data_IF_296595252171
#
_entry.id   IF_296595252171
#
_cell.length_a   1.000
_cell.length_b   1.000
_cell.length_c   1.000
_cell.angle_alpha   90.00
_cell.angle_beta   90.00
_cell.angle_gamma   90.00
#
_symmetry.space_group_name_H-M   'P 1'
#
loop_
_entity.id
_entity.type
_entity.pdbx_description
1 polymer ?
#
# COMPACT_ATOMS: atom_id res chain seq x y z
N UNK A 1 12.01 13.04 -5.58
CA UNK A 1 12.90 12.12 -4.61
C UNK A 1 13.22 12.79 -3.39
N UNK A 2 13.50 13.73 -3.37
CA UNK A 2 14.18 14.64 -2.17
C UNK A 2 13.03 14.52 -1.06
N UNK A 3 11.86 14.92 -1.43
CA UNK A 3 11.09 15.01 -0.10
C UNK A 3 10.61 13.74 0.22
N UNK A 4 10.47 12.64 -0.70
CA UNK A 4 10.64 11.40 -0.05
C UNK A 4 11.31 10.78 0.74
N UNK A 5 12.56 10.81 0.38
CA UNK A 5 13.52 10.42 1.41
C UNK A 5 13.90 11.41 2.71
N UNK A 6 13.74 12.98 2.64
CA UNK A 6 13.51 13.49 3.99
C UNK A 6 11.89 12.91 4.50
N UNK A 7 11.06 12.97 4.31
CA UNK A 7 9.85 12.54 5.05
C UNK A 7 9.72 11.02 5.64
N UNK A 8 10.84 10.08 4.98
CA UNK A 8 11.07 8.71 5.37
C UNK A 8 12.25 8.91 6.39
N UNK A 9 12.98 9.70 6.23
CA UNK A 9 14.25 9.87 7.13
C UNK A 9 13.63 10.44 8.83
N UNK A 10 12.43 11.36 8.59
CA UNK A 10 11.80 12.30 9.65
C UNK A 10 11.45 11.02 10.41
N UNK A 11 10.31 10.29 9.96
CA UNK A 11 9.07 9.15 10.31
C UNK A 11 10.31 8.02 11.18
N UNK A 12 11.72 7.76 10.45
CA UNK A 12 12.35 6.43 10.96
C UNK A 12 13.26 7.35 11.73
N UNK A 13 13.44 8.83 12.27
CA UNK A 13 14.25 9.13 13.38
C UNK A 13 13.04 9.08 14.52
N UNK A 14 11.78 9.35 14.32
CA UNK A 14 10.82 9.27 15.23
C UNK A 14 10.28 7.79 15.69
N UNK A 15 10.41 6.69 14.71
CA UNK A 15 9.95 5.62 15.71
C UNK A 15 11.16 4.81 16.23
N UNK A 16 12.32 5.42 15.92
CA UNK A 16 13.62 4.72 16.02
C UNK A 16 14.05 5.14 17.73
N UNK A 17 13.97 3.55 18.52
CA UNK A 17 14.32 4.28 19.91
C UNK A 17 15.72 4.27 20.27
N UNK A 18 16.87 4.14 19.38
CA UNK A 18 18.21 4.25 19.73
C UNK A 18 18.95 4.11 18.18
N UNK A 19 20.26 5.10 18.41
CA UNK A 19 21.06 4.73 17.24
C UNK A 19 21.10 3.57 16.77
N UNK A 20 21.47 2.37 17.19
CA UNK A 20 21.12 0.93 16.33
C UNK A 20 19.92 0.33 16.00
N UNK A 21 18.81 0.82 16.32
CA UNK A 21 17.72 0.91 15.18
C UNK A 21 17.53 1.73 14.36
N UNK A 22 17.88 3.16 14.33
CA UNK A 22 17.86 4.13 13.81
C UNK A 22 18.94 3.44 12.70
N UNK A 23 19.96 3.48 12.54
CA UNK A 23 21.17 2.79 11.75
C UNK A 23 20.30 2.02 11.31
N UNK A 24 20.14 0.63 11.94
CA UNK A 24 19.36 -0.60 11.01
C UNK A 24 18.21 0.13 10.32
N UNK A 25 16.94 0.45 10.58
CA UNK A 25 16.30 0.79 9.61
C UNK A 25 16.64 1.63 8.46
N UNK A 26 17.38 3.17 8.88
CA UNK A 26 17.78 4.03 7.91
C UNK A 26 18.67 2.81 6.53
N UNK A 27 19.46 1.79 7.07
CA UNK A 27 20.28 1.35 5.81
C UNK A 27 19.11 0.44 5.50
N UNK A 28 18.26 -0.09 5.93
CA UNK A 28 17.51 -1.23 5.32
C UNK A 28 16.55 -0.65 4.39
N UNK A 29 15.94 1.09 4.65
CA UNK A 29 14.77 1.68 3.80
C UNK A 29 15.93 2.22 2.76
N UNK A 30 17.01 2.77 2.84
CA UNK A 30 18.03 2.89 1.98
C UNK A 30 18.35 1.85 0.83
N UNK A 31 18.72 0.36 1.18
CA UNK A 31 18.50 -0.28 0.22
C UNK A 31 17.58 -0.26 -0.73
N UNK A 32 16.12 -0.77 -0.19
CA UNK A 32 15.30 -0.77 -0.79
C UNK A 32 14.47 0.39 -1.51
N UNK A 33 14.39 1.24 -0.94
CA UNK A 33 14.40 2.94 -2.05
C UNK A 33 15.59 2.86 -2.88
N UNK A 34 16.63 2.61 -2.79
CA UNK A 34 17.40 2.77 -3.75
C UNK A 34 17.47 1.58 -5.18
N UNK A 35 16.86 0.33 -4.39
CA UNK A 35 16.24 -1.04 -5.49
C UNK A 35 15.08 -0.36 -6.17
N UNK A 36 14.50 -0.14 -5.71
CA UNK A 36 12.96 0.86 -6.49
C UNK A 36 13.27 1.61 -7.50
N UNK A 37 14.46 2.95 -7.06
CA UNK A 37 15.08 3.78 -8.24
C UNK A 37 16.06 3.09 -9.32
N UNK A 38 16.78 2.26 -8.65
CA UNK A 38 17.80 1.91 -10.28
C UNK A 38 17.37 0.65 -10.71
N UNK A 39 16.32 -0.46 -10.05
CA UNK A 39 15.99 -1.53 -10.85
C UNK A 39 15.28 -1.64 -11.93
N UNK A 40 13.87 -0.63 -11.82
CA UNK A 40 13.30 -0.20 -12.95
C UNK A 40 13.97 0.00 -14.66
N UNK A 41 15.42 0.93 -13.63
CA UNK A 41 15.85 1.67 -14.98
C UNK A 41 16.53 0.79 -15.65
N UNK A 42 17.12 -0.46 -15.39
CA UNK A 42 17.20 -1.29 -16.26
C UNK A 42 17.00 -1.39 -17.88
N UNK A 43 15.77 -1.10 -17.93
CA UNK A 43 14.91 -1.16 -18.77
C UNK A 43 14.34 -0.09 -19.32
N UNK A 44 15.19 1.04 -19.14
CA UNK A 44 14.83 2.51 -19.65
C UNK A 44 15.20 1.68 -21.36
N UNK A 45 13.87 2.66 -22.41
CA UNK A 45 13.90 2.58 -23.77
C UNK A 45 13.46 1.16 -24.13
N UNK A 46 13.20 -0.10 -23.32
CA UNK A 46 13.17 -1.39 -23.27
C UNK A 46 11.58 -1.37 -22.90
N UNK A 47 11.23 -1.17 -22.21
CA UNK A 47 9.64 -1.02 -21.40
C UNK A 47 9.53 -0.43 -20.71
N UNK A 48 8.16 0.45 -20.98
CA UNK A 48 7.30 1.47 -20.15
C UNK A 48 7.20 1.28 -18.65
N UNK A 49 7.33 -0.13 -18.18
CA UNK A 49 7.44 -0.57 -16.93
C UNK A 49 8.98 0.31 -16.08
N UNK A 50 9.63 0.85 -16.82
CA UNK A 50 10.89 1.41 -16.25
C UNK A 50 10.68 2.62 -15.87
N UNK A 51 9.18 3.13 -16.36
CA UNK A 51 8.74 4.76 -16.06
C UNK A 51 8.23 4.59 -14.47
N UNK A 52 8.19 3.17 -14.18
CA UNK A 52 7.68 3.20 -12.17
C UNK A 52 8.47 3.93 -11.48
N UNK A 53 9.75 4.26 -11.96
CA UNK A 53 11.09 5.09 -11.46
C UNK A 53 10.98 6.41 -12.28
N UNK A 54 11.39 7.49 -10.72
CA UNK A 54 11.40 8.34 -11.94
C UNK A 54 12.76 8.97 -12.33
N UNK A 55 13.72 7.70 -11.64
CA UNK A 55 15.36 7.88 -12.57
C UNK A 55 15.57 7.88 -13.37
N UNK A 56 14.33 6.69 -13.75
CA UNK A 56 14.52 6.85 -15.46
C UNK A 56 13.86 8.00 -16.85
N UNK A 57 13.29 9.22 -15.71
CA UNK A 57 13.66 10.40 -16.71
C UNK A 57 14.99 10.82 -16.87
N UNK A 58 15.25 10.56 -15.71
CA UNK A 58 16.90 11.53 -16.03
C UNK A 58 17.82 10.63 -16.75
N UNK A 59 17.69 9.56 -16.81
CA UNK A 59 18.32 8.51 -17.72
C UNK A 59 18.14 8.97 -19.01
N UNK A 60 16.86 8.96 -19.59
CA UNK A 60 16.52 9.65 -21.04
C UNK A 60 16.78 11.01 -21.13
N UNK A 61 16.75 12.29 -20.19
CA UNK A 61 17.53 13.72 -20.58
C UNK A 61 18.69 13.27 -20.75
N UNK A 62 19.76 12.49 -19.64
CA UNK A 62 21.20 12.33 -20.34
C UNK A 62 21.87 11.80 -21.09
N UNK A 63 20.50 10.89 -22.22
CA UNK A 63 20.57 9.91 -23.26
C UNK A 63 20.04 11.05 -24.67
N UNK A 64 19.76 12.61 -24.61
CA UNK A 64 18.64 13.40 -25.04
C UNK A 64 17.36 12.34 -26.05
N UNK A 65 16.67 11.60 -24.76
CA UNK A 65 15.76 11.13 -25.25
C UNK A 65 14.59 11.99 -24.51
N UNK A 66 13.77 12.43 -25.53
CA UNK A 66 12.66 13.56 -25.01
C UNK A 66 11.83 12.38 -24.05
N UNK A 67 10.91 13.04 -23.09
CA UNK A 67 10.00 12.59 -22.53
C UNK A 67 8.66 13.04 -22.61
N UNK A 68 7.31 12.58 -22.03
CA UNK A 68 6.37 13.29 -22.32
C UNK A 68 5.54 13.83 -20.98
N UNK A 69 5.13 15.07 -20.85
CA UNK A 69 4.62 15.56 -19.72
C UNK A 69 3.82 14.74 -18.77
N UNK A 70 3.27 13.30 -19.53
CA UNK A 70 2.23 12.43 -18.65
C UNK A 70 3.52 11.15 -18.10
N UNK A 71 4.26 11.00 -18.58
CA UNK A 71 5.55 10.45 -18.22
C UNK A 71 5.95 10.80 -17.37
N UNK A 72 6.22 12.08 -16.87
CA UNK A 72 6.94 12.72 -15.74
C UNK A 72 5.89 12.43 -14.60
N UNK A 73 4.45 13.00 -14.94
CA UNK A 73 3.21 12.84 -13.96
C UNK A 73 3.00 10.91 -13.44
N UNK A 74 3.14 10.25 -13.98
CA UNK A 74 3.68 8.99 -13.91
C UNK A 74 4.54 8.41 -13.18
N UNK A 75 5.66 8.86 -13.22
CA UNK A 75 6.71 8.35 -12.50
C UNK A 75 7.69 9.25 -11.29
N UNK A 76 6.63 10.41 -11.27
CA UNK A 76 6.59 11.43 -10.19
C UNK A 76 5.86 11.13 -8.62
N UNK A 77 4.47 10.75 -9.65
CA UNK A 77 3.11 11.17 -8.51
C UNK A 77 2.97 10.66 -7.31
N UNK A 78 3.79 9.18 -7.53
CA UNK A 78 4.03 7.84 -6.11
C UNK A 78 4.59 8.67 -5.23
N UNK A 79 5.67 9.13 -5.58
CA UNK A 79 6.65 9.93 -4.75
C UNK A 79 6.54 11.17 -4.06
N UNK A 80 5.49 12.17 -4.89
CA UNK A 80 4.92 12.72 -4.18
C UNK A 80 3.50 12.83 -3.46
N UNK A 81 3.06 11.56 -3.52
CA UNK A 81 1.91 11.51 -2.52
C UNK A 81 2.49 10.86 -1.57
N UNK A 82 3.25 9.73 -1.96
CA UNK A 82 3.73 9.24 -0.65
C UNK A 82 4.37 9.90 0.44
N UNK A 83 5.33 10.95 -0.30
CA UNK A 83 6.20 12.02 0.75
C UNK A 83 5.03 13.03 1.61
N UNK A 84 3.85 13.09 0.63
CA UNK A 84 2.92 14.01 1.32
C UNK A 84 2.19 13.48 3.07
N UNK A 85 2.07 12.02 2.58
CA UNK A 85 1.27 11.47 3.61
C UNK A 85 2.39 10.74 4.87
N UNK A 86 3.77 10.99 4.41
CA UNK A 86 4.85 10.57 5.29
C UNK A 86 4.79 11.85 6.00
N UNK A 87 4.78 13.13 5.56
CA UNK A 87 4.74 14.03 6.05
C UNK A 87 3.78 14.62 7.09
N UNK A 88 2.79 14.37 6.52
CA UNK A 88 1.41 14.71 7.66
C UNK A 88 1.52 13.89 8.59
N UNK A 89 1.71 12.81 8.70
CA UNK A 89 1.96 11.45 9.52
C UNK A 89 2.87 11.88 10.89
N UNK A 90 3.92 12.17 10.13
CA UNK A 90 5.16 12.79 10.83
C UNK A 90 4.62 14.12 11.87
N UNK A 91 4.22 15.08 10.96
CA UNK A 91 3.75 16.45 11.92
C UNK A 91 2.48 16.19 12.67
N UNK A 92 1.73 15.00 12.39
CA UNK A 92 0.61 14.89 13.59
C UNK A 92 1.29 14.33 14.16
N UNK A 93 2.37 12.94 14.62
CA UNK A 93 2.94 12.68 15.74
C UNK A 93 4.06 13.49 16.19
N UNK A 94 4.63 14.61 15.78
CA UNK A 94 5.67 15.33 16.06
C UNK A 94 5.80 15.99 17.55
N UNK A 95 5.34 15.42 18.62
CA UNK A 95 5.05 15.54 19.70
C UNK A 95 6.14 14.88 20.91
N UNK A 96 6.20 15.49 22.10
CA UNK A 96 7.41 15.69 22.75
C UNK A 96 7.18 13.93 23.58
N UNK A 97 5.77 13.53 23.98
CA UNK A 97 5.80 12.38 24.53
C UNK A 97 6.34 11.28 23.67
N UNK A 98 5.89 11.18 22.36
CA UNK A 98 6.82 10.62 20.77
C UNK A 98 7.73 10.34 21.36
N UNK A 99 8.63 11.45 20.80
CA UNK A 99 9.61 11.66 20.81
C UNK A 99 11.04 11.32 21.89
N UNK A 100 10.61 11.15 23.25
CA UNK A 100 10.94 10.76 24.21
C UNK A 100 11.03 9.37 24.86
N UNK A 101 9.72 8.53 23.94
CA UNK A 101 9.51 7.35 24.56
C UNK A 101 10.16 6.29 23.86
N UNK A 102 10.63 5.26 24.95
CA UNK A 102 11.38 3.74 24.60
C UNK A 102 10.36 2.54 24.03
N UNK A 103 9.20 3.34 23.57
CA UNK A 103 8.01 2.05 22.85
C UNK A 103 9.06 1.23 22.06
N UNK A 104 8.66 0.02 21.61
CA UNK A 104 9.44 -0.62 20.81
C UNK A 104 8.96 -0.76 19.42
N UNK A 105 9.58 -0.45 18.36
CA UNK A 105 8.82 -0.54 16.87
C UNK A 105 7.47 -0.65 16.63
N UNK A 106 6.90 -1.34 16.70
CA UNK A 106 5.82 -2.27 16.50
C UNK A 106 4.60 -1.22 17.36
N UNK A 107 4.91 -1.43 18.58
CA UNK A 107 3.88 -0.74 19.72
C UNK A 107 4.14 1.10 18.70
N UNK A 108 5.15 1.38 18.73
CA UNK A 108 5.37 3.06 17.85
C UNK A 108 4.63 2.85 16.57
N UNK A 109 4.83 2.28 15.88
CA UNK A 109 4.11 2.16 14.44
C UNK A 109 2.43 2.15 14.73
N UNK A 110 2.25 1.36 15.65
CA UNK A 110 0.54 1.31 15.88
C UNK A 110 0.14 2.62 16.51
N UNK A 111 1.04 3.24 17.54
CA UNK A 111 0.61 4.38 17.76
C UNK A 111 0.29 5.47 17.02
N UNK A 112 1.07 5.44 16.06
CA UNK A 112 0.78 6.37 14.80
C UNK A 112 -0.44 6.40 13.97
N UNK A 113 -0.47 5.22 14.33
CA UNK A 113 -2.10 4.97 13.45
C UNK A 113 -2.98 5.26 14.20
N UNK A 114 -3.03 5.11 15.53
CA UNK A 114 -3.99 5.44 16.80
C UNK A 114 -4.13 6.81 16.72
N UNK A 115 -2.96 7.95 16.99
CA UNK A 115 -2.87 9.14 16.64
C UNK A 115 -3.94 9.64 15.29
N UNK A 116 -4.19 8.93 14.42
CA UNK A 116 -4.18 9.65 12.89
C UNK A 116 -6.01 9.26 13.33
N UNK A 117 -6.37 8.36 14.22
CA UNK A 117 -7.57 7.92 14.51
C UNK A 117 -8.33 8.92 15.54
N UNK A 118 -9.25 9.41 15.07
CA UNK A 118 -10.41 10.14 15.72
C UNK A 118 -11.13 9.68 16.80
N UNK A 119 -11.19 10.32 17.66
CA UNK A 119 -12.28 9.85 19.03
C UNK A 119 -13.62 10.18 18.60
N UNK A 120 -13.88 11.22 17.95
CA UNK A 120 -15.41 11.52 17.92
C UNK A 120 -15.59 11.22 15.99
N UNK A 121 -14.89 11.11 15.59
CA UNK A 121 -15.06 10.57 14.14
C UNK A 121 -14.38 8.97 13.35
N UNK A 122 -14.55 8.49 13.99
CA UNK A 122 -13.76 7.29 13.73
C UNK A 122 -13.89 6.39 12.35
N UNK A 123 -15.07 6.19 12.04
CA UNK A 123 -15.09 5.97 10.49
C UNK A 123 -14.41 6.45 9.54
N UNK A 124 -14.74 7.58 9.91
CA UNK A 124 -14.03 8.93 8.57
C UNK A 124 -12.60 8.46 8.66
N UNK A 125 -11.91 8.81 9.92
CA UNK A 125 -10.35 8.00 10.44
C UNK A 125 -9.89 6.86 9.44
N UNK A 126 -10.32 5.77 9.51
CA UNK A 126 -10.22 4.60 9.07
C UNK A 126 -10.42 4.76 7.15
N UNK A 127 -11.57 5.27 6.82
CA UNK A 127 -11.25 5.54 5.25
C UNK A 127 -10.47 6.18 5.28
N UNK A 128 -10.14 7.34 5.47
CA UNK A 128 -8.63 8.19 5.38
C UNK A 128 -7.24 7.57 5.64
N UNK A 129 -7.28 6.85 6.87
CA UNK A 129 -6.05 5.96 6.77
C UNK A 129 -5.74 4.70 6.16
N UNK A 130 -6.79 4.19 5.52
CA UNK A 130 -6.92 3.47 4.74
C UNK A 130 -6.63 3.59 2.94
N UNK A 131 -7.43 4.69 2.40
CA UNK A 131 -7.07 5.45 1.67
C UNK A 131 -5.72 5.94 1.26
N UNK A 132 -4.82 6.89 2.63
CA UNK A 132 -3.62 7.29 2.18
C UNK A 132 -2.79 6.16 2.40
N UNK A 133 -2.79 4.67 2.55
CA UNK A 133 -2.00 3.73 2.18
C UNK A 133 -2.07 3.33 1.10
N UNK A 134 -3.08 3.33 0.43
CA UNK A 134 -3.11 2.90 -1.36
C UNK A 134 -1.71 3.13 -1.89
N UNK A 135 -1.00 4.87 -1.72
CA UNK A 135 0.00 4.86 -2.68
C UNK A 135 1.18 4.30 -2.32
N UNK A 136 1.28 3.52 -1.22
CA UNK A 136 2.50 2.76 -0.59
C UNK A 136 2.40 1.66 -1.20
N UNK A 137 0.83 0.89 -0.92
CA UNK A 137 0.44 -0.19 -1.82
C UNK A 137 1.42 -0.42 -2.92
N UNK A 138 0.71 0.35 -3.89
CA UNK A 138 1.05 0.90 -5.03
C UNK A 138 1.96 0.85 -5.74
N UNK A 139 3.11 1.56 -4.78
CA UNK A 139 4.52 1.95 -4.81
C UNK A 139 5.12 0.05 -4.61
N UNK A 140 4.48 -0.65 -3.86
CA UNK A 140 5.52 -1.73 -3.39
C UNK A 140 5.32 -2.44 -4.89
N UNK A 141 3.75 -2.73 -5.22
CA UNK A 141 2.89 -3.84 -6.23
C UNK A 141 3.57 -2.76 -8.09
N UNK A 142 4.05 -1.90 -8.00
CA UNK A 142 5.05 -1.29 -9.06
C UNK A 142 6.35 -2.27 -9.04
N UNK A 143 6.65 -2.15 -7.86
CA UNK A 143 8.24 -2.88 -7.21
C UNK A 143 8.15 -4.29 -7.88
N UNK A 144 7.15 -4.87 -6.82
CA UNK A 144 6.86 -6.55 -7.53
C UNK A 144 6.48 -6.88 -9.40
N UNK A 145 5.77 -5.85 -10.16
CA UNK A 145 5.54 -6.24 -11.07
C UNK A 145 6.87 -6.08 -12.19
N UNK A 146 7.72 -5.03 -11.42
CA UNK A 146 8.81 -4.83 -12.07
C UNK A 146 10.29 -6.52 -12.08
N UNK A 147 10.06 -6.80 -10.29
CA UNK A 147 11.06 -8.00 -10.09
C UNK A 147 10.22 -9.23 -10.50
N UNK A 148 8.94 -9.26 -10.81
CA UNK A 148 8.61 -10.77 -10.93
C UNK A 148 8.33 -11.14 -12.51
N UNK A 149 8.54 -9.85 -13.57
CA UNK A 149 8.11 -9.14 -14.85
C UNK A 149 9.47 -10.19 -15.51
N UNK A 150 10.49 -10.44 -14.87
CA UNK A 150 11.56 -10.76 -15.58
C UNK A 150 11.61 -12.98 -15.55
N UNK A 151 10.35 -13.01 -15.11
CA UNK A 151 10.36 -14.41 -14.42
C UNK A 151 9.45 -15.26 -15.55
N UNK A 152 9.29 -16.83 -16.14
CA UNK A 152 8.63 -17.07 -17.01
C UNK A 152 6.99 -17.31 -16.15
N UNK A 153 6.37 -17.37 -17.24
CA UNK A 153 4.57 -17.47 -17.38
C UNK A 153 4.72 -19.35 -16.88
N UNK A 154 3.74 -20.00 -15.81
CA UNK A 154 2.57 -19.16 -15.15
C UNK A 154 3.31 -18.52 -13.54
N UNK A 155 4.73 -18.77 -13.33
CA UNK A 155 5.14 -18.49 -12.06
C UNK A 155 5.63 -17.04 -12.41
N UNK A 156 5.48 -16.25 -13.00
CA UNK A 156 5.52 -14.54 -12.74
C UNK A 156 4.14 -14.14 -12.26
N UNK A 157 3.32 -14.32 -13.42
CA UNK A 157 1.86 -14.08 -12.69
C UNK A 157 1.32 -14.83 -11.09
N UNK A 158 1.55 -15.77 -11.11
CA UNK A 158 1.38 -16.44 -9.33
C UNK A 158 1.96 -15.60 -8.70
N UNK A 159 3.40 -15.24 -8.20
CA UNK A 159 3.73 -14.62 -7.41
C UNK A 159 3.66 -13.44 -7.74
N UNK A 160 2.97 -12.78 -8.43
CA UNK A 160 2.27 -10.95 -8.40
C UNK A 160 1.09 -11.29 -7.79
N UNK A 161 0.36 -12.44 -8.12
CA UNK A 161 -1.19 -12.41 -7.83
C UNK A 161 -0.98 -12.62 -6.12
N UNK A 162 -0.14 -13.76 -5.80
CA UNK A 162 0.22 -13.86 -4.24
C UNK A 162 0.83 -12.99 -3.65
N UNK A 163 2.08 -11.94 -3.85
CA UNK A 163 2.31 -11.15 -3.47
C UNK A 163 1.47 -9.62 -3.05
N UNK A 164 0.97 -9.33 -4.57
CA UNK A 164 0.11 -7.99 -4.30
C UNK A 164 -1.12 -8.24 -3.33
N UNK A 165 -1.58 -9.80 -3.49
CA UNK A 165 -2.90 -9.54 -2.80
C UNK A 165 -2.35 -9.32 -1.31
N UNK A 166 -1.42 -10.06 -0.61
CA UNK A 166 -0.99 -9.47 0.80
C UNK A 166 -0.40 -8.83 1.01
N UNK A 167 0.03 -8.04 0.01
CA UNK A 167 0.37 -6.31 0.52
C UNK A 167 -0.77 -5.71 0.61
N UNK A 168 -1.90 -5.64 -0.07
CA UNK A 168 -3.61 -5.03 -0.17
C UNK A 168 -3.60 -5.67 1.45
N UNK A 169 -4.13 -6.83 1.89
CA UNK A 169 -4.36 -7.28 2.50
C UNK A 169 -3.80 -6.97 4.08
N UNK A 170 -2.65 -6.31 3.92
CA UNK A 170 -1.72 -6.17 5.22
C UNK A 170 -2.24 -4.66 5.35
N UNK A 171 -2.24 -4.01 4.53
CA UNK A 171 -2.34 -2.55 4.06
C UNK A 171 -4.26 -2.12 4.72
N UNK A 172 -5.13 -2.85 4.28
CA UNK A 172 -6.13 -2.71 4.67
C UNK A 172 -6.22 -2.76 6.43
N UNK A 173 -5.61 -4.24 6.64
CA UNK A 173 -5.94 -4.75 8.05
C UNK A 173 -5.48 -3.28 9.18
N UNK A 174 -4.35 -2.80 8.72
CA UNK A 174 -3.79 -1.58 10.02
C UNK A 174 -4.99 -0.72 10.76
N UNK A 175 -5.98 0.19 9.76
CA UNK A 175 -6.40 0.43 10.36
C UNK A 175 -7.30 0.05 11.20
N UNK A 176 -8.22 -0.98 10.84
CA UNK A 176 -9.10 -2.35 11.94
C UNK A 176 -8.04 -2.61 13.00
N UNK A 177 -7.35 -3.24 12.57
CA UNK A 177 -6.42 -4.12 14.00
C UNK A 177 -5.75 -2.94 15.28
N UNK A 178 -6.04 -1.77 14.80
CA UNK A 178 -5.11 -0.56 15.86
C UNK A 178 -6.68 -0.14 16.23
N UNK A 179 -7.58 -0.54 15.87
CA UNK A 179 -9.20 0.13 16.34
C UNK A 179 -9.43 -1.42 17.39
N UNK A 180 -9.12 -2.62 17.05
CA UNK A 180 -9.95 -3.72 17.78
C UNK A 180 -8.81 -4.35 18.68
N UNK A 181 -7.45 -3.82 18.67
CA UNK A 181 -6.71 -4.61 19.77
C UNK A 181 -7.30 -4.19 21.19
N UNK A 182 -7.36 -2.59 21.41
CA UNK A 182 -7.75 -2.16 22.62
C UNK A 182 -9.23 -1.55 22.89
N UNK A 183 -10.33 -1.93 22.55
CA UNK A 183 -11.28 -1.24 22.43
C UNK A 183 -12.35 -2.33 22.81
N UNK A 184 -13.13 -2.43 23.92
CA UNK A 184 -14.22 -3.29 24.50
C UNK A 184 -15.79 -2.23 23.44
N UNK A 185 -15.03 -0.77 23.46
CA UNK A 185 -16.64 0.38 22.63
C UNK A 185 -16.40 -0.71 20.89
N UNK A 186 -15.47 -1.47 20.79
CA UNK A 186 -15.66 -1.59 18.99
C UNK A 186 -15.88 -3.01 19.02
N UNK A 187 -16.06 -3.96 20.18
CA UNK A 187 -16.01 -5.02 20.21
C UNK A 187 -17.32 -5.86 19.83
N UNK A 188 -18.68 -5.13 18.77
CA UNK A 188 -20.18 -5.37 18.28
C UNK A 188 -19.71 -6.20 17.41
N UNK A 189 -20.11 -7.12 16.59
CA UNK A 189 -20.23 -7.91 15.48
C UNK A 189 -20.28 -6.75 13.95
N UNK A 190 -21.56 -5.68 14.72
CA UNK A 190 -22.26 -4.63 14.03
C UNK A 190 -20.96 -3.69 13.63
N UNK A 191 -19.84 -3.39 14.88
CA UNK A 191 -18.90 -2.51 14.41
C UNK A 191 -18.10 -2.95 13.48
N UNK A 192 -17.99 -4.19 13.54
CA UNK A 192 -16.79 -4.96 12.51
C UNK A 192 -16.92 -4.96 11.67
N UNK A 193 -18.44 -5.49 11.02
CA UNK A 193 -19.43 -4.99 9.68
C UNK A 193 -18.67 -3.72 8.89
N UNK A 194 -18.97 -3.00 9.32
CA UNK A 194 -19.20 -1.04 9.58
C UNK A 194 -17.84 -0.82 9.31
N UNK A 195 -16.97 -1.16 10.22
CA UNK A 195 -15.36 -0.75 9.95
C UNK A 195 -14.92 -1.66 8.53
N UNK A 196 -15.24 -2.92 8.55
CA UNK A 196 -15.02 -3.28 7.38
C UNK A 196 -15.07 -2.96 5.62
N UNK A 197 -17.08 -2.52 5.56
CA UNK A 197 -17.11 -1.43 4.81
C UNK A 197 -16.57 -0.27 4.28
N UNK A 198 -16.22 0.56 5.76
CA UNK A 198 -15.57 1.35 5.56
C UNK A 198 -13.68 1.33 5.25
N UNK A 199 -13.00 0.45 5.54
CA UNK A 199 -12.13 0.29 4.86
C UNK A 199 -12.20 -0.18 3.80
N UNK A 200 -13.30 -1.19 3.09
CA UNK A 200 -13.43 -1.78 1.76
C UNK A 200 -13.59 -0.52 0.68
N UNK A 201 -14.54 0.61 1.56
CA UNK A 201 -14.39 1.84 0.46
C UNK A 201 -13.80 2.62 0.18
N UNK A 202 -12.51 3.36 1.57
CA UNK A 202 -11.83 4.08 1.58
C UNK A 202 -10.40 3.55 0.84
N UNK A 203 -10.09 1.89 0.54
CA UNK A 203 -9.24 1.23 -0.24
C UNK A 203 -9.78 1.60 -1.82
N UNK A 204 -11.07 1.55 -1.95
CA UNK A 204 -11.65 1.05 -3.57
C UNK A 204 -11.58 2.76 -3.81
N UNK A 205 -11.59 3.44 -3.07
CA UNK A 205 -11.95 4.96 -3.50
C UNK A 205 -10.63 5.60 -3.83
N UNK A 206 -9.69 5.36 -3.10
CA UNK A 206 -7.94 5.54 -3.58
C UNK A 206 -7.63 4.93 -4.47
N UNK A 207 -7.31 3.63 -4.38
CA UNK A 207 -7.58 2.83 -6.09
C UNK A 207 -8.02 2.98 -6.74
N UNK A 208 -9.13 3.07 -7.51
CA UNK A 208 -10.17 3.94 -8.02
C UNK A 208 -9.28 5.03 -8.80
N UNK A 209 -8.80 6.27 -7.85
CA UNK A 209 -8.28 7.32 -8.09
C UNK A 209 -7.18 7.08 -8.45
N UNK A 210 -5.87 6.40 -7.76
CA UNK A 210 -4.73 6.16 -8.26
C UNK A 210 -4.94 5.15 -9.58
N UNK A 211 -5.64 4.43 -10.10
CA UNK A 211 -6.14 3.55 -11.45
C UNK A 211 -6.28 5.17 -12.61
N UNK A 212 -7.12 5.55 -12.03
CA UNK A 212 -7.43 7.12 -13.42
C UNK A 212 -6.53 7.89 -13.58
N UNK A 213 -5.06 7.87 -12.44
CA UNK A 213 -4.26 8.60 -12.51
C UNK A 213 -3.44 8.26 -13.42
N UNK A 214 -3.22 7.04 -13.03
CA UNK A 214 -2.05 5.99 -13.87
C UNK A 214 -2.43 5.49 -15.05
N UNK A 215 -3.79 5.66 -15.92
CA UNK A 215 -4.75 5.09 -16.85
C UNK A 215 -4.01 5.16 -18.27
N UNK A 216 -3.24 6.79 -18.35
CA UNK A 216 -2.93 7.03 -19.68
C UNK A 216 -1.13 6.38 -20.00
N UNK A 217 -0.83 5.38 -18.98
CA UNK A 217 0.56 4.80 -19.60
C UNK A 217 0.52 2.98 -19.31
N UNK A 218 -0.65 2.79 -19.17
CA UNK A 218 -0.58 1.23 -18.80
C UNK A 218 -1.45 0.09 -19.57
N UNK A 219 -2.51 1.09 -20.13
CA UNK A 219 -3.53 0.70 -21.30
C UNK A 219 -2.81 -0.57 -22.25
N UNK A 220 -1.94 -0.37 -22.39
CA UNK A 220 -1.36 -0.99 -23.59
C UNK A 220 -0.41 -2.02 -23.33
N UNK A 221 -0.60 -3.13 -21.80
CA UNK A 221 -0.07 -4.13 -21.36
C UNK A 221 -1.49 -4.97 -21.07
N UNK A 222 -1.08 -5.81 -21.20
CA UNK A 222 -2.27 -7.17 -20.62
C UNK A 222 -2.66 -6.98 -19.33
N UNK A 223 -1.18 -6.59 -18.25
CA UNK A 223 -2.05 -6.47 -17.20
C UNK A 223 -2.71 -5.06 -17.26
N UNK A 224 -2.18 -4.66 -17.60
CA UNK A 224 -3.52 -2.79 -17.81
C UNK A 224 -4.74 -3.30 -18.18
N UNK A 225 -4.96 -3.96 -18.88
CA UNK A 225 -6.38 -4.18 -20.04
C UNK A 225 -7.23 -5.20 -18.67
N UNK A 226 -6.45 -5.86 -18.13
CA UNK A 226 -7.07 -6.70 -16.97
C UNK A 226 -7.67 -5.88 -15.70
N UNK A 227 -6.72 -5.19 -15.42
CA UNK A 227 -6.46 -3.82 -14.40
C UNK A 227 -7.90 -3.28 -15.21
N UNK A 228 -8.11 -2.79 -16.02
CA UNK A 228 -9.11 -1.63 -16.87
C UNK A 228 -10.53 -2.34 -17.06
N UNK A 229 -10.77 -3.69 -17.05
CA UNK A 229 -11.83 -4.38 -16.89
C UNK A 229 -12.73 -4.22 -15.57
N UNK A 230 -11.81 -4.06 -14.46
CA UNK A 230 -12.42 -3.72 -13.16
C UNK A 230 -12.94 -2.07 -12.90
N UNK A 231 -12.63 -1.08 -14.33
CA UNK A 231 -13.12 0.43 -13.77
C UNK A 231 -14.62 0.63 -13.74
N UNK A 232 -15.62 -0.41 -14.85
CA UNK A 232 -17.02 -0.34 -15.10
C UNK A 232 -17.26 -0.85 -13.60
N UNK A 233 -17.07 -1.52 -12.72
CA UNK A 233 -17.62 -2.38 -11.67
C UNK A 233 -16.61 -2.15 -10.65
N UNK A 234 -17.29 -1.26 -9.65
CA UNK A 234 -17.55 -0.88 -8.50
C UNK A 234 -17.73 -2.01 -7.45
N UNK A 235 -18.63 -2.70 -7.75
CA UNK A 235 -19.54 -3.40 -6.33
C UNK A 235 -18.69 -4.70 -6.24
N UNK A 236 -18.10 -5.24 -7.21
CA UNK A 236 -17.00 -7.03 -7.40
C UNK A 236 -15.94 -6.19 -6.37
N UNK A 237 -15.12 -5.97 -6.59
CA UNK A 237 -13.64 -4.78 -5.96
C UNK A 237 -14.20 -4.74 -4.46
N UNK A 238 -15.39 -4.01 -4.53
CA UNK A 238 -15.87 -3.31 -3.49
C UNK A 238 -16.10 -4.97 -2.37
N UNK A 239 -16.98 -5.61 -2.94
CA UNK A 239 -17.38 -7.35 -2.13
C UNK A 239 -16.11 -7.63 -1.47
N UNK A 240 -15.20 -7.82 -2.24
CA UNK A 240 -13.75 -8.50 -2.12
C UNK A 240 -13.16 -7.82 -0.94
N UNK A 241 -13.05 -6.72 -1.11
CA UNK A 241 -12.24 -6.09 0.18
C UNK A 241 -12.88 -6.14 1.42
N UNK A 242 -14.41 -5.62 0.94
CA UNK A 242 -15.65 -5.83 2.76
C UNK A 242 -14.97 -7.37 3.32
N UNK A 243 -15.43 -8.45 2.03
CA UNK A 243 -15.03 -10.20 2.73
C UNK A 243 -13.50 -9.90 3.25
N UNK A 244 -12.54 -9.82 2.70
CA UNK A 244 -11.33 -10.33 2.82
C UNK A 244 -10.88 -8.88 4.57
N UNK A 245 -11.72 -7.71 4.44
CA UNK A 245 -11.52 -7.13 5.87
C UNK A 245 -12.45 -7.73 6.70
N UNK A 246 -13.68 -8.31 6.42
CA UNK A 246 -14.27 -9.00 7.55
C UNK A 246 -13.35 -10.27 7.73
N UNK A 247 -13.00 -11.04 7.17
CA UNK A 247 -12.46 -12.00 7.55
C UNK A 247 -11.29 -11.61 8.48
N UNK A 248 -10.23 -10.88 8.64
CA UNK A 248 -9.32 -10.26 9.37
C UNK A 248 -9.97 -9.52 10.75
N UNK A 249 -11.14 -9.46 10.49
CA UNK A 249 -12.16 -8.24 11.78
C UNK A 249 -12.80 -9.75 12.60
N UNK A 250 -13.37 -10.63 11.99
CA UNK A 250 -13.74 -11.84 12.63
C UNK A 250 -12.76 -12.69 13.28
N UNK A 251 -11.85 -12.73 12.57
CA UNK A 251 -10.27 -13.69 13.30
C UNK A 251 -10.14 -13.04 14.05
N UNK A 252 -9.96 -11.42 14.24
CA UNK A 252 -9.48 -10.49 15.64
C UNK A 252 -10.24 -10.61 16.96
N UNK A 253 -11.78 -10.61 16.22
CA UNK A 253 -12.76 -10.63 17.27
C UNK A 253 -12.87 -12.26 17.67
N UNK A 254 -12.50 -13.12 17.37
CA UNK A 254 -12.83 -14.65 18.04
C UNK A 254 -11.64 -15.14 18.63
N UNK A 255 -10.32 -14.62 18.01
CA UNK A 255 -8.98 -14.84 19.07
C UNK A 255 -8.30 -13.58 19.32
N UNK A 256 -8.85 -12.49 19.75
CA UNK A 256 -7.86 -11.77 20.01
C UNK A 256 -6.71 -10.92 18.85
N UNK A 257 -5.62 -10.81 19.87
CA UNK A 257 -4.40 -10.45 19.03
C UNK A 257 -3.94 -11.56 17.90
N UNK A 258 -4.07 -12.68 18.58
CA UNK A 258 -3.65 -14.26 18.00
C UNK A 258 -4.93 -14.43 16.75
N UNK A 259 -5.69 -13.71 16.62
CA UNK A 259 -6.32 -13.73 15.39
C UNK A 259 -5.69 -13.08 14.09
N UNK A 260 -4.75 -12.36 14.35
CA UNK A 260 -4.14 -11.55 13.08
C UNK A 260 -3.64 -12.09 11.76
N UNK A 261 -2.88 -13.12 12.32
CA UNK A 261 -2.41 -13.92 11.47
C UNK A 261 -3.24 -14.90 10.79
N UNK A 262 -4.06 -15.57 11.37
CA UNK A 262 -4.78 -16.03 10.62
C UNK A 262 -5.58 -15.69 9.71
N UNK A 263 -6.55 -14.47 10.28
CA UNK A 263 -7.21 -13.89 9.45
C UNK A 263 -6.26 -12.94 8.18
N UNK A 264 -4.98 -12.83 8.67
CA UNK A 264 -4.72 -12.09 6.77
C UNK A 264 -4.19 -13.21 6.40
N UNK A 265 -4.02 -14.41 6.77
CA UNK A 265 -3.65 -15.56 5.67
C UNK A 265 -5.02 -16.17 4.57
N UNK A 266 -6.14 -16.19 5.76
CA UNK A 266 -7.16 -16.50 5.23
C UNK A 266 -7.75 -15.36 3.97
N UNK A 267 -7.67 -14.11 4.26
CA UNK A 267 -7.92 -12.74 3.81
C UNK A 267 -7.38 -13.02 2.46
N UNK A 268 -6.27 -13.23 2.12
CA UNK A 268 -4.95 -12.73 1.04
C UNK A 268 -5.64 -14.40 0.18
N UNK A 269 -5.69 -15.37 0.79
CA UNK A 269 -6.43 -16.64 -0.05
C UNK A 269 -7.10 -16.27 -0.77
N UNK A 270 -8.39 -16.11 0.01
CA UNK A 270 -9.70 -15.40 -0.52
C UNK A 270 -9.71 -14.54 -1.73
N UNK A 271 -8.28 -13.29 -1.85
CA UNK A 271 -8.26 -12.14 -2.90
C UNK A 271 -7.27 -13.09 -3.53
N UNK A 272 -6.57 -13.56 -3.35
CA UNK A 272 -5.35 -14.74 -4.37
C UNK A 272 -6.58 -15.35 -5.46
N UNK A 273 -7.34 -16.21 -5.11
CA UNK A 273 -8.63 -16.99 -5.62
C UNK A 273 -9.38 -15.82 -6.86
N UNK A 274 -9.76 -14.88 -5.87
CA UNK A 274 -10.80 -13.98 -6.59
C UNK A 274 -9.88 -13.17 -8.06
N UNK A 275 -9.17 -13.20 -7.50
CA UNK A 275 -8.31 -12.81 -8.15
C UNK A 275 -7.63 -14.02 -9.60
N UNK A 276 -7.44 -15.16 -9.46
CA UNK A 276 -6.85 -16.20 -10.17
C UNK A 276 -8.41 -16.52 -10.90
N UNK A 277 -9.32 -16.26 -10.49
CA UNK A 277 -10.81 -16.53 -10.79
C UNK A 277 -10.93 -15.05 -12.40
N UNK A 278 -11.04 -14.39 -11.92
CA UNK A 278 -10.89 -13.01 -12.76
C UNK A 278 -10.07 -13.21 -14.11
N UNK A 279 -8.90 -13.34 -13.90
CA UNK A 279 -7.63 -14.13 -14.80
C UNK A 279 -7.79 -14.99 -15.88
N UNK A 280 -8.37 -15.85 -15.30
CA UNK A 280 -9.00 -17.29 -15.61
C UNK A 280 -10.54 -17.11 -16.75
N UNK A 281 -11.07 -15.76 -16.55
CA UNK A 281 -12.07 -15.57 -17.90
C UNK A 281 -13.66 -16.28 -17.55
N UNK A 282 -14.01 -16.63 -16.34
CA UNK A 282 -14.93 -17.05 -16.06
C UNK A 282 -16.20 -16.30 -16.10
N UNK A 283 -15.86 -14.87 -16.19
CA UNK A 283 -17.05 -13.89 -16.56
C UNK A 283 -17.16 -13.35 -17.84
N UNK A 284 -16.74 -14.07 -19.15
CA UNK A 284 -16.48 -13.61 -20.50
C UNK A 284 -18.02 -14.10 -21.07
#
# INVERSE_FOLDING_TARGET
MILFFLASALIIGMVSRSFKELSFISIFFSTVATSYLFFPTIFANVHVISLVSPLTLVILEIQGEAFTVSQYFYSTSLFFLTSAVLLYVGVKNFKEERLFSHAGLLTRIREFVSEGISRSHPYISVFAITALTVPFVFMVQMMLLVLFFNLPMPLSLLLLIVSAAFVEEVAKSIGLYTLLFNSERFASWKTVAIISAVTAAGFLFAEKLLLFVTLSQITESVFGSILFLSLGVIWIPFLLHFATVSLVGISLKLRGPQGYIPGLVAASVVHCLYNLYFIMGWFA
#
